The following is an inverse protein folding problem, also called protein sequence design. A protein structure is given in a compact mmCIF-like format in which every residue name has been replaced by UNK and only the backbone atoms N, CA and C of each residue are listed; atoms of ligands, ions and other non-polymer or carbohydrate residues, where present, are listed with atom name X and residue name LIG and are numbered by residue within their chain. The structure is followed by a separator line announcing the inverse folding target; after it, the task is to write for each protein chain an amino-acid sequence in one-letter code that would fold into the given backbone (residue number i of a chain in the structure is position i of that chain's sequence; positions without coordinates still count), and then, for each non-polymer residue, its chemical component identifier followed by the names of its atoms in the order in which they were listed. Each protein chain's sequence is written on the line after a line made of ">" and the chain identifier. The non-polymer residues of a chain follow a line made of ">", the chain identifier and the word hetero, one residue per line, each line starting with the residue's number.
data_IF_213592566712
#
_entry.id   IF_213592566712
#
_cell.length_a   1.000
_cell.length_b   1.000
_cell.length_c   1.000
_cell.angle_alpha   90.00
_cell.angle_beta   90.00
_cell.angle_gamma   90.00
#
_symmetry.space_group_name_H-M   'P 1'
#
loop_
_entity.id
_entity.type
_entity.pdbx_description
1 polymer ?
#
# COMPACT_ATOMS: atom_id res chain seq x y z
N UNK A 1 -5.39 -1.32 21.14
CA UNK A 1 -4.49 0.07 20.65
C UNK A 1 -5.03 0.55 20.24
N UNK A 2 -5.13 1.98 20.30
CA UNK A 2 -5.79 3.24 19.39
C UNK A 2 -4.29 3.67 18.29
N UNK A 3 -4.55 3.36 17.37
CA UNK A 3 -3.91 3.69 16.48
C UNK A 3 -5.04 5.33 15.76
N UNK A 4 -3.71 6.46 15.52
CA UNK A 4 -3.95 7.76 14.86
C UNK A 4 -3.76 8.01 13.07
N UNK A 5 -3.80 8.26 12.16
CA UNK A 5 -3.05 8.14 11.50
C UNK A 5 -2.73 9.87 10.47
N UNK A 6 -1.93 10.03 9.98
CA UNK A 6 -1.88 11.22 9.05
C UNK A 6 -2.54 10.75 7.36
N UNK A 7 -2.22 11.88 6.75
CA UNK A 7 -2.67 12.02 5.27
C UNK A 7 -1.77 11.55 4.37
N UNK A 8 -0.67 11.28 5.02
CA UNK A 8 0.37 10.50 4.02
C UNK A 8 0.68 8.93 4.21
N UNK A 9 -0.08 8.66 5.17
CA UNK A 9 -0.01 6.98 5.37
C UNK A 9 0.41 6.37 6.29
N UNK A 10 0.87 7.28 6.66
CA UNK A 10 1.62 6.76 8.40
C UNK A 10 0.53 6.40 9.93
N UNK A 11 0.84 5.75 10.60
CA UNK A 11 0.50 5.18 11.56
C UNK A 11 1.04 5.78 12.71
N UNK A 12 0.15 6.12 13.78
CA UNK A 12 1.14 6.11 15.27
C UNK A 12 0.14 5.69 16.24
N UNK A 13 0.56 4.60 17.16
CA UNK A 13 0.25 3.96 18.88
C UNK A 13 0.35 4.73 19.37
N UNK A 14 -0.52 5.73 19.83
CA UNK A 14 -0.69 6.77 20.74
C UNK A 14 -0.29 6.15 22.51
N UNK A 15 0.58 6.37 22.78
CA UNK A 15 1.04 6.35 24.35
C UNK A 15 0.60 7.21 25.66
N UNK A 16 1.01 7.59 26.90
CA UNK A 16 1.17 8.64 27.56
C UNK A 16 1.44 9.72 27.01
N UNK A 17 3.36 9.37 27.01
CA UNK A 17 3.59 10.51 26.50
C UNK A 17 4.75 10.16 25.44
N UNK A 18 4.25 8.92 24.84
CA UNK A 18 4.92 8.43 23.87
C UNK A 18 4.03 8.25 22.73
N UNK A 19 4.90 7.32 21.31
CA UNK A 19 4.26 7.04 20.48
C UNK A 19 4.94 6.27 19.63
N UNK A 20 4.55 4.63 19.05
CA UNK A 20 4.89 3.83 17.94
C UNK A 20 4.89 4.62 16.62
N UNK A 21 5.91 4.70 15.80
CA UNK A 21 4.89 5.71 14.45
C UNK A 21 5.75 4.03 13.19
N UNK A 22 4.60 4.02 12.08
CA UNK A 22 5.08 2.96 11.13
C UNK A 22 3.92 4.04 9.88
N UNK A 23 4.27 2.77 8.84
CA UNK A 23 3.76 2.94 7.82
C UNK A 23 2.66 1.74 7.83
N UNK A 24 1.39 2.45 6.82
CA UNK A 24 0.02 1.63 6.25
C UNK A 24 0.28 1.18 5.28
N UNK A 25 0.00 -0.15 4.97
CA UNK A 25 -0.53 -1.04 3.48
C UNK A 25 -0.82 -0.57 2.72
N UNK A 26 -1.24 0.78 2.73
CA UNK A 26 -1.72 1.71 1.39
C UNK A 26 -0.27 1.86 0.23
N UNK A 27 0.80 2.18 0.96
CA UNK A 27 1.91 2.38 0.21
C UNK A 27 2.36 1.55 -0.85
N UNK A 28 2.41 -0.33 -0.02
CA UNK A 28 2.50 -1.02 -0.98
C UNK A 28 1.49 -1.72 -2.29
N UNK A 29 -0.29 -1.12 -1.52
CA UNK A 29 -0.90 -1.65 -2.83
C UNK A 29 -0.77 -0.97 -3.56
N UNK A 30 -0.50 0.31 -3.31
CA UNK A 30 -0.55 1.04 -5.12
C UNK A 30 0.69 1.24 -5.59
N UNK A 31 2.05 0.99 -4.91
CA UNK A 31 3.31 1.26 -5.72
C UNK A 31 4.30 -0.01 -5.60
N UNK A 32 3.57 -1.06 -4.95
CA UNK A 32 4.69 -2.46 -5.11
C UNK A 32 4.99 -2.59 -3.76
N UNK A 33 5.77 -3.30 -3.47
CA UNK A 33 6.60 -3.93 -2.07
C UNK A 33 7.87 -3.04 -1.69
N UNK A 34 7.35 -2.68 -0.12
CA UNK A 34 8.33 -1.90 0.19
C UNK A 34 9.72 -3.00 0.51
N UNK A 35 10.94 -2.47 -0.27
CA UNK A 35 12.00 -3.47 -0.66
C UNK A 35 13.26 -3.03 0.15
N UNK A 36 13.27 -1.86 0.45
CA UNK A 36 14.06 -0.84 1.56
C UNK A 36 13.64 0.50 2.16
N UNK A 37 14.26 0.20 3.54
CA UNK A 37 13.78 1.53 4.39
C UNK A 37 15.41 2.35 4.72
N UNK A 38 15.13 3.72 4.11
CA UNK A 38 16.18 4.59 5.37
C UNK A 38 15.97 5.30 6.62
N UNK A 39 16.10 4.30 8.17
CA UNK A 39 15.78 4.70 9.29
C UNK A 39 16.02 5.74 9.25
N UNK A 40 15.25 6.11 10.46
CA UNK A 40 15.96 7.95 11.36
C UNK A 40 17.32 7.86 11.41
N UNK A 41 17.71 9.08 11.62
CA UNK A 41 18.91 9.33 11.89
C UNK A 41 19.37 10.51 12.72
N UNK A 42 18.57 11.54 12.84
CA UNK A 42 17.68 12.54 13.78
C UNK A 42 17.52 12.03 15.34
N UNK A 43 18.00 13.31 16.15
CA UNK A 43 17.15 12.67 17.78
C UNK A 43 16.04 13.23 17.79
N UNK A 44 15.67 14.56 17.17
CA UNK A 44 14.72 15.36 17.59
C UNK A 44 14.40 16.16 16.29
N UNK A 45 12.77 16.13 15.90
CA UNK A 45 11.91 16.77 15.30
C UNK A 45 10.86 17.32 15.18
N UNK A 46 10.19 17.88 14.05
CA UNK A 46 8.82 18.72 14.56
C UNK A 46 7.78 17.94 13.36
N UNK A 47 6.73 18.10 13.81
CA UNK A 47 5.37 17.34 13.48
C UNK A 47 5.87 18.03 11.32
N UNK A 48 5.29 16.80 10.42
CA UNK A 48 5.61 16.69 9.38
C UNK A 48 7.23 16.99 9.12
N UNK A 49 8.00 17.01 9.74
CA UNK A 49 9.11 16.82 9.23
C UNK A 49 9.79 15.22 8.58
N UNK A 50 10.63 15.20 7.67
CA UNK A 50 10.74 13.58 7.37
C UNK A 50 11.49 13.31 8.25
N UNK A 51 10.81 11.98 8.67
CA UNK A 51 12.00 11.06 10.00
C UNK A 51 12.98 10.14 9.06
N UNK A 52 12.53 9.75 8.32
CA UNK A 52 13.33 8.41 7.25
C UNK A 52 12.42 8.73 5.37
N UNK A 53 12.72 7.63 4.75
CA UNK A 53 11.95 7.31 3.93
C UNK A 53 12.06 5.34 3.44
N UNK A 54 10.89 4.95 2.65
CA UNK A 54 10.77 3.98 2.18
C UNK A 54 11.14 3.93 0.36
N UNK A 55 11.88 2.43 0.00
CA UNK A 55 11.44 2.89 -1.59
C UNK A 55 10.75 1.10 -2.00
N UNK A 56 10.29 1.14 -2.60
CA UNK A 56 9.16 0.41 -3.31
C UNK A 56 9.64 -0.67 -4.39
N UNK A 57 9.25 -1.73 -5.24
CA UNK A 57 9.66 -2.75 -6.17
C UNK A 57 10.12 -1.42 -7.70
N UNK A 58 8.62 -0.53 -7.42
CA UNK A 58 8.68 0.06 -8.49
C UNK A 58 9.63 0.74 -8.55
N UNK A 59 10.66 1.46 -7.55
CA UNK A 59 11.42 2.53 -7.70
C UNK A 59 11.49 3.56 -7.35
N UNK A 60 10.35 3.40 -6.84
CA UNK A 60 9.81 5.34 -6.25
C UNK A 60 9.92 5.25 -5.00
N UNK A 61 10.65 6.65 -3.99
CA UNK A 61 10.66 6.31 -2.96
C UNK A 61 9.96 7.35 -2.07
N UNK A 62 9.24 7.05 -0.79
CA UNK A 62 8.41 8.06 -0.10
C UNK A 62 8.95 8.22 1.29
N UNK A 63 8.55 9.61 1.84
CA UNK A 63 9.40 9.98 2.61
C UNK A 63 8.62 9.20 3.87
N UNK A 64 9.05 9.65 5.35
CA UNK A 64 8.06 9.08 6.63
C UNK A 64 7.84 9.73 7.04
N UNK A 65 7.13 11.08 7.30
CA UNK A 65 6.80 11.73 8.39
C UNK A 65 6.43 11.45 9.65
N UNK A 66 6.57 12.94 10.38
CA UNK A 66 6.81 12.95 12.29
C UNK A 66 5.03 13.29 12.31
N UNK A 67 4.71 12.17 12.92
CA UNK A 67 3.15 12.71 12.98
C UNK A 67 3.22 13.84 14.45
N UNK A 68 4.04 14.09 15.16
CA UNK A 68 4.11 15.24 16.23
C UNK A 68 5.70 15.14 16.29
N UNK A 69 5.69 16.70 16.66
CA UNK A 69 6.92 16.93 17.32
C UNK A 69 7.67 16.39 18.62
N UNK A 70 8.45 16.46 18.33
CA UNK A 70 9.67 15.35 19.73
C UNK A 70 10.79 14.95 19.49
N UNK A 71 11.45 13.39 19.81
CA UNK A 71 12.55 12.80 20.10
C UNK A 71 11.69 11.60 19.66
N UNK A 72 12.91 10.63 18.90
CA UNK A 72 13.43 9.33 18.78
C UNK A 72 13.62 8.52 20.09
N UNK A 73 13.15 7.79 20.57
CA UNK A 73 13.40 6.85 21.95
C UNK A 73 14.31 5.84 21.07
N UNK A 74 13.66 5.14 20.07
CA UNK A 74 14.11 3.68 19.40
C UNK A 74 13.76 3.26 18.04
N UNK A 75 14.06 2.98 17.81
CA UNK A 75 14.84 3.00 16.26
C UNK A 75 14.39 1.45 16.24
N UNK A 76 13.93 0.85 15.14
CA UNK A 76 13.64 -0.65 14.73
C UNK A 76 14.46 -1.23 13.83
N UNK A 77 15.65 -1.10 14.28
CA UNK A 77 17.06 -2.01 13.42
C UNK A 77 16.82 -3.43 12.75
N UNK A 78 15.77 -3.95 13.11
CA UNK A 78 15.69 -4.98 12.01
C UNK A 78 14.84 -4.85 11.18
N UNK A 79 14.79 -3.62 10.63
CA UNK A 79 14.14 -3.62 9.30
C UNK A 79 15.12 -3.31 8.25
N UNK A 80 16.33 -3.08 8.57
CA UNK A 80 17.67 -2.74 7.88
C UNK A 80 17.61 -4.33 7.27
N UNK A 81 17.75 -5.06 7.78
CA UNK A 81 17.79 -6.71 7.14
C UNK A 81 16.85 -7.34 6.80
N UNK A 82 15.44 -6.94 7.43
CA UNK A 82 14.29 -7.24 6.89
C UNK A 82 13.40 -6.27 6.20
N UNK A 83 13.47 -5.92 5.58
CA UNK A 83 12.59 -4.52 5.31
C UNK A 83 11.14 -4.83 4.66
N UNK A 84 10.89 -6.34 4.84
CA UNK A 84 9.46 -6.60 4.47
C UNK A 84 8.33 -7.05 5.79
N UNK A 85 9.41 -7.09 6.61
CA UNK A 85 8.24 -6.80 7.92
C UNK A 85 7.22 -5.86 7.51
N UNK A 86 7.54 -4.53 7.04
CA UNK A 86 6.55 -3.93 6.60
C UNK A 86 5.29 -4.06 5.90
N UNK A 87 5.68 -4.98 4.85
CA UNK A 87 4.62 -5.74 4.07
C UNK A 87 4.02 -6.21 4.46
N UNK A 88 4.14 -7.20 5.75
CA UNK A 88 3.51 -8.31 6.36
C UNK A 88 3.04 -7.82 7.35
N UNK A 89 3.43 -6.62 8.17
CA UNK A 89 2.92 -6.67 9.99
C UNK A 89 3.16 -5.13 9.51
N UNK A 90 2.67 -4.34 8.89
CA UNK A 90 2.51 -3.10 8.63
C UNK A 90 2.61 -2.36 10.33
N UNK A 91 1.24 -3.05 10.98
CA UNK A 91 0.87 -2.15 12.26
C UNK A 91 1.45 -3.47 13.50
N UNK A 92 2.12 -3.90 13.56
CA UNK A 92 2.79 -5.03 14.02
C UNK A 92 4.79 -5.05 14.37
N UNK A 93 4.88 -6.11 14.00
CA UNK A 93 6.60 -5.86 13.60
C UNK A 93 7.15 -5.26 12.53
N UNK A 94 6.83 -4.55 11.86
CA UNK A 94 6.69 -3.30 10.64
C UNK A 94 7.15 -1.90 11.48
N UNK A 95 6.68 -1.51 12.81
CA UNK A 95 6.79 -0.61 13.33
C UNK A 95 8.67 0.37 13.21
N UNK A 96 8.54 1.55 12.97
CA UNK A 96 9.46 1.82 12.64
C UNK A 96 10.80 2.78 13.63
N UNK A 97 9.87 3.35 14.52
CA UNK A 97 10.19 3.90 15.62
C UNK A 97 10.01 4.24 16.52
N UNK A 98 9.95 4.44 17.89
CA UNK A 98 9.39 5.05 19.14
C UNK A 98 9.83 6.58 19.46
N UNK A 99 8.67 7.26 19.85
CA UNK A 99 9.10 8.56 19.77
C UNK A 99 8.18 9.44 21.01
N UNK A 100 8.83 10.66 21.60
CA UNK A 100 8.29 10.89 22.61
C UNK A 100 7.00 12.10 21.90
N UNK A 101 6.45 12.74 22.55
CA UNK A 101 5.56 13.73 21.84
C UNK A 101 5.51 14.69 22.80
N UNK A 102 6.23 16.11 22.65
CA UNK A 102 6.56 17.36 22.85
C UNK A 102 5.22 17.86 23.61
N UNK A 103 4.43 17.73 22.24
CA UNK A 103 2.76 18.51 21.81
C UNK A 103 1.66 18.33 21.91
N UNK A 104 1.23 17.16 22.51
CA UNK A 104 -0.33 16.32 22.77
C UNK A 104 -1.02 16.92 21.77
N UNK A 105 -1.33 18.38 22.28
CA UNK A 105 -2.13 19.30 21.14
C UNK A 105 -1.96 18.90 19.19
N UNK A 106 -1.06 18.37 19.39
CA UNK A 106 -0.87 18.18 17.83
C UNK A 106 -1.17 16.79 17.43
N UNK A 107 -1.96 15.85 18.15
CA UNK A 107 -2.75 14.91 18.16
C UNK A 107 -3.85 15.01 17.80
N UNK A 108 -4.16 15.85 18.15
CA UNK A 108 -5.44 16.64 17.74
C UNK A 108 -5.87 16.59 16.61
N UNK A 109 -5.21 16.72 15.39
CA UNK A 109 -5.08 17.00 13.57
C UNK A 109 -5.49 15.52 13.19
N UNK A 110 -4.83 14.55 13.91
CA UNK A 110 -4.46 13.53 13.72
C UNK A 110 -6.25 12.60 13.16
N UNK A 111 -6.23 11.59 12.20
CA UNK A 111 -7.16 11.02 11.87
C UNK A 111 -7.01 9.69 12.71
N UNK A 112 -8.63 9.12 13.57
CA UNK A 112 -8.81 7.78 14.19
C UNK A 112 -9.15 7.16 12.87
N UNK A 113 -9.00 5.97 13.16
CA UNK A 113 -9.25 4.73 11.98
C UNK A 113 -10.62 5.26 11.09
N UNK A 114 -11.60 4.78 12.19
CA UNK A 114 -12.79 5.27 10.96
C UNK A 114 -12.41 6.12 9.73
N UNK A 115 -12.30 7.74 10.58
CA UNK A 115 -11.83 8.62 9.70
C UNK A 115 -10.54 8.36 8.10
N UNK A 116 -9.38 8.00 8.62
CA UNK A 116 -8.85 7.43 7.96
C UNK A 116 -9.41 6.59 7.28
N UNK A 117 -10.31 5.79 7.10
CA UNK A 117 -11.12 4.56 5.63
C UNK A 117 -11.38 5.45 5.17
N UNK A 118 -12.38 6.88 5.62
CA UNK A 118 -13.07 7.44 5.08
C UNK A 118 -11.86 8.50 4.14
N UNK A 119 -10.92 8.42 4.32
CA UNK A 119 -10.27 9.41 3.60
C UNK A 119 -9.47 8.75 2.78
N UNK A 120 -8.84 7.49 2.82
CA UNK A 120 -8.80 6.61 1.90
C UNK A 120 -9.96 6.10 0.92
N UNK A 121 -10.70 6.27 0.96
CA UNK A 121 -12.06 6.29 0.08
C UNK A 121 -12.17 7.14 -0.71
N UNK A 122 -12.12 8.63 -0.07
CA UNK A 122 -12.47 9.90 -0.74
C UNK A 122 -11.10 10.17 -2.14
N UNK A 123 -10.19 9.52 -1.42
CA UNK A 123 -8.75 9.70 -1.93
C UNK A 123 -8.28 8.78 -3.51
N UNK A 124 -8.78 7.43 -3.10
CA UNK A 124 -8.75 6.61 -4.46
C UNK A 124 -10.46 7.32 -5.10
N UNK A 125 -11.28 7.26 -5.25
CA UNK A 125 -12.54 8.30 -5.90
C UNK A 125 -11.68 9.00 -6.46
N UNK A 126 -11.02 9.87 -5.99
CA UNK A 126 -10.07 11.15 -6.57
C UNK A 126 -9.42 10.65 -7.76
N UNK A 127 -8.67 9.88 -7.42
CA UNK A 127 -7.90 9.25 -8.32
C UNK A 127 -8.48 8.27 -9.58
N UNK A 128 -9.92 8.01 -9.05
CA UNK A 128 -10.16 6.93 -10.43
C UNK A 128 -11.13 8.27 -11.19
N UNK A 129 -11.81 9.41 -10.85
CA UNK A 129 -12.31 10.30 -11.53
C UNK A 129 -10.96 11.15 -12.43
N UNK A 130 -9.94 11.16 -12.07
CA UNK A 130 -8.91 11.66 -12.80
C UNK A 130 -8.23 10.79 -14.49
N UNK A 131 -8.80 9.29 -13.77
CA UNK A 131 -8.49 8.63 -15.23
C UNK A 131 -9.80 8.27 -16.33
N UNK A 132 -10.91 8.08 -15.51
CA UNK A 132 -12.15 8.42 -16.63
C UNK A 132 -12.41 9.42 -17.38
N UNK A 133 -11.82 10.64 -16.50
CA UNK A 133 -11.99 11.66 -17.29
C UNK A 133 -11.52 11.98 -18.91
N UNK A 134 -9.91 10.76 -19.38
CA UNK A 134 -9.40 10.43 -20.52
C UNK A 134 -9.93 9.77 -21.29
N UNK A 135 -11.50 9.15 -21.43
CA UNK A 135 -12.30 8.74 -22.42
C UNK A 135 -12.76 10.55 -23.40
N UNK A 136 -11.99 10.71 -24.36
CA UNK A 136 -12.39 11.42 -25.17
C UNK A 136 -13.31 10.93 -25.87
N UNK A 137 -14.70 11.31 -25.96
CA UNK A 137 -15.48 10.97 -26.65
C UNK A 137 -15.82 10.85 -28.23
N UNK A 138 -15.02 11.71 -28.75
CA UNK A 138 -14.50 11.63 -30.23
C UNK A 138 -13.32 10.29 -30.99
N UNK A 139 -13.17 9.44 -29.94
CA UNK A 139 -12.61 7.88 -30.59
C UNK A 139 -13.55 6.94 -30.54
N UNK A 140 -14.77 7.14 -30.91
CA UNK A 140 -16.02 6.00 -31.20
C UNK A 140 -16.15 5.88 -32.48
N UNK A 141 -14.96 6.10 -33.10
CA UNK A 141 -15.69 6.37 -34.83
C UNK A 141 -14.67 5.20 -36.29
N UNK A 142 -13.60 4.76 -35.08
CA UNK A 142 -13.29 3.39 -36.16
C UNK A 142 -12.95 2.01 -35.82
N UNK A 143 -14.04 1.73 -34.94
CA UNK A 143 -14.81 0.53 -35.04
C UNK A 143 -15.14 -0.22 -35.74
N UNK A 144 -15.77 0.25 -36.40
CA UNK A 144 -16.94 -0.03 -37.85
C UNK A 144 -16.21 0.32 -39.19
N UNK A 145 -15.20 0.37 -39.16
CA UNK A 145 -14.47 0.35 -40.59
C UNK A 145 -13.41 -0.31 -40.71
N UNK A 146 -13.19 -1.00 -39.52
CA UNK A 146 -11.98 -2.40 -39.41
C UNK A 146 -12.03 -3.31 -40.58
N UNK A 147 -11.27 -3.88 -41.55
CA UNK A 147 -11.35 -4.12 -42.66
C UNK A 147 -11.24 -6.05 -41.79
N UNK A 148 -12.30 -6.77 -42.11
CA UNK A 148 -12.84 -7.91 -41.64
C UNK A 148 -11.26 -8.76 -41.92
N UNK A 149 -10.74 -9.37 -40.85
CA UNK A 149 -9.58 -9.82 -41.34
C UNK A 149 -9.77 -11.27 -41.66
N UNK A 150 -9.52 -11.73 -42.91
CA UNK A 150 -10.02 -12.77 -43.44
C UNK A 150 -9.92 -13.77 -42.42
N UNK A 151 -10.68 -14.79 -42.06
CA UNK A 151 -11.28 -15.82 -41.27
C UNK A 151 -10.26 -16.46 -41.61
N UNK A 152 -9.47 -17.22 -40.82
CA UNK A 152 -8.74 -18.24 -40.11
C UNK A 152 -9.18 -19.77 -40.24
N UNK A 153 -9.28 -20.29 -41.55
CA UNK A 153 -10.21 -21.61 -41.01
C UNK A 153 -8.64 -22.85 -40.63
N UNK A 154 -8.97 -23.20 -39.34
CA UNK A 154 -7.83 -23.88 -38.77
C UNK A 154 -7.48 -25.42 -40.02
N UNK A 155 -6.54 -26.25 -40.06
CA UNK A 155 -6.71 -26.76 -40.94
C UNK A 155 -6.95 -28.00 -40.43
N UNK A 156 -7.75 -29.10 -40.79
CA UNK A 156 -8.56 -29.97 -40.14
C UNK A 156 -7.80 -31.58 -39.52
N UNK A 157 -6.88 -31.30 -38.84
CA UNK A 157 -5.66 -32.07 -38.49
C UNK A 157 -5.20 -32.33 -36.91
N UNK A 158 -5.95 -31.65 -36.22
CA UNK A 158 -5.54 -31.49 -34.99
C UNK A 158 -7.12 -32.32 -34.47
N UNK A 159 -7.24 -33.30 -34.57
CA UNK A 159 -8.40 -34.11 -34.01
C UNK A 159 -7.33 -34.69 -32.91
N UNK A 160 -6.82 -34.94 -31.83
CA UNK A 160 -6.65 -35.42 -30.84
C UNK A 160 -8.29 -36.09 -29.95
N UNK A 161 -8.06 -37.39 -30.33
CA UNK A 161 -9.57 -37.55 -29.19
C UNK A 161 -9.40 -37.55 -27.54
N UNK A 162 -10.56 -36.90 -27.17
CA UNK A 162 -10.87 -37.30 -26.05
C UNK A 162 -10.82 -38.85 -25.37
N UNK A 163 -10.44 -39.34 -24.76
CA UNK A 163 -10.23 -40.93 -24.36
C UNK A 163 -10.30 -40.18 -22.50
N UNK A 164 -12.22 -40.63 -23.15
CA UNK A 164 -12.78 -40.73 -21.41
C UNK A 164 -12.38 -41.94 -20.28
N UNK A 165 -13.00 -41.54 -19.31
CA UNK A 165 -12.74 -43.06 -18.43
C UNK A 165 -11.11 -43.40 -17.96
N UNK A 166 -11.23 -43.37 -16.43
CA UNK A 166 -12.02 -43.58 -15.50
C UNK A 166 -11.83 -42.55 -14.09
N UNK A 167 -13.00 -42.24 -13.60
CA UNK A 167 -13.33 -41.72 -12.16
C UNK A 167 -13.68 -43.22 -11.54
N UNK A 168 -12.54 -44.22 -10.61
CA UNK A 168 -13.40 -44.71 -9.74
C UNK A 168 -13.80 -44.24 -8.38
N UNK A 169 -15.37 -44.17 -8.48
CA UNK A 169 -15.60 -43.90 -7.57
C UNK A 169 -15.86 -44.78 -6.13
N UNK A 170 -15.80 -44.36 -4.77
CA UNK A 170 -16.12 -45.05 -3.65
C UNK A 170 -17.30 -45.86 -3.34
N UNK A 171 -16.72 -47.15 -3.25
CA UNK A 171 -18.46 -48.07 -2.40
C UNK A 171 -17.64 -49.32 -1.23
N UNK A 172 -17.94 -48.62 -0.30
CA UNK A 172 -18.13 -49.23 0.91
C UNK A 172 -17.49 -50.90 1.62
N UNK A 173 -16.44 -51.13 2.61
CA UNK A 173 -17.05 -51.48 3.50
C UNK A 173 -16.64 -51.47 4.90
#
# INVERSE_FOLDING_TARGET
>A
KKFTYISQHEWVEVGENDGVVGITERIQLEYGNIIFIELPSGDEYEQDEPLGRVEVTDGNTFPIYAPATGEIKEINTTLEEDPDLINHSPEGDGWICRISIESPRELDVLMDADAYIDYEEEELDNEYMDEEDFYDEDEAYDYINLPQKPSATLPASNRFPILLLRYKGSLCH
#
